data_IF_375256973319
#
_entry.id   IF_375256973319
#
_cell.length_a   1.000
_cell.length_b   1.000
_cell.length_c   1.000
_cell.angle_alpha   90.00
_cell.angle_beta   90.00
_cell.angle_gamma   90.00
#
_symmetry.space_group_name_H-M   'P 1'
#
loop_
_entity.id
_entity.type
_entity.pdbx_description
1 polymer ?
2 non-polymer ?
3 non-polymer ?
4 water ?
#
# COMPACT_ATOMS: atom_id res chain seq x y z
N UNK A 5 -26.51 2.69 3.13
CA UNK A 5 -26.80 3.75 4.12
C UNK A 5 -25.58 4.16 4.93
N UNK A 6 -25.15 3.31 5.86
CA UNK A 6 -23.75 3.38 6.26
C UNK A 6 -22.86 3.12 5.03
N UNK A 7 -23.26 2.16 4.20
CA UNK A 7 -22.57 1.94 2.93
C UNK A 7 -22.62 3.18 2.03
N UNK A 8 -23.76 3.85 1.97
CA UNK A 8 -23.86 5.08 1.18
C UNK A 8 -22.90 6.15 1.71
N UNK A 9 -22.92 6.40 3.02
CA UNK A 9 -22.00 7.37 3.59
C UNK A 9 -20.55 7.02 3.32
N UNK A 10 -20.19 5.74 3.48
CA UNK A 10 -18.82 5.32 3.25
C UNK A 10 -18.41 5.59 1.82
N UNK A 11 -19.30 5.30 0.88
CA UNK A 11 -18.95 5.45 -0.52
C UNK A 11 -18.73 6.92 -0.91
N UNK A 12 -19.46 7.83 -0.29
CA UNK A 12 -19.25 9.24 -0.56
C UNK A 12 -17.95 9.73 0.04
N UNK A 13 -17.63 9.27 1.25
CA UNK A 13 -16.35 9.63 1.85
C UNK A 13 -15.18 9.10 1.02
N UNK A 14 -15.28 7.85 0.58
CA UNK A 14 -14.20 7.28 -0.23
C UNK A 14 -14.06 7.99 -1.55
N UNK A 15 -15.18 8.39 -2.16
CA UNK A 15 -15.10 9.11 -3.43
C UNK A 15 -14.39 10.45 -3.26
N UNK A 16 -14.65 11.14 -2.15
CA UNK A 16 -13.98 12.42 -1.91
C UNK A 16 -12.47 12.22 -1.87
N UNK A 17 -12.03 11.19 -1.14
CA UNK A 17 -10.60 10.90 -1.04
C UNK A 17 -10.03 10.40 -2.36
N UNK A 18 -10.78 9.56 -3.06
CA UNK A 18 -10.33 9.13 -4.38
C UNK A 18 -10.05 10.34 -5.25
N UNK A 19 -10.95 11.31 -5.25
CA UNK A 19 -10.80 12.46 -6.13
C UNK A 19 -9.57 13.26 -5.76
N UNK A 20 -9.30 13.42 -4.48
CA UNK A 20 -8.10 14.11 -4.04
C UNK A 20 -6.84 13.38 -4.52
N UNK A 21 -6.80 12.04 -4.36
CA UNK A 21 -5.61 11.27 -4.70
C UNK A 21 -5.49 11.01 -6.19
N UNK A 22 -6.47 11.41 -7.00
CA UNK A 22 -6.35 11.29 -8.44
C UNK A 22 -6.49 12.61 -9.17
N UNK A 23 -6.82 13.68 -8.51
CA UNK A 23 -6.92 14.96 -9.19
C UNK A 23 -5.52 15.42 -9.59
N UNK A 24 -5.29 15.86 -10.82
CA UNK A 24 -3.92 16.21 -11.23
C UNK A 24 -3.18 17.12 -10.28
N UNK A 25 -3.87 18.03 -9.57
CA UNK A 25 -3.16 18.97 -8.72
C UNK A 25 -3.03 18.50 -7.28
N UNK A 26 -3.74 17.43 -6.89
CA UNK A 26 -3.68 16.93 -5.53
C UNK A 26 -3.04 15.55 -5.44
N UNK A 27 -2.85 14.87 -6.58
CA UNK A 27 -2.32 13.52 -6.54
C UNK A 27 -0.90 13.50 -6.01
N UNK A 28 -0.57 12.38 -5.39
CA UNK A 28 0.76 12.14 -4.82
C UNK A 28 1.50 11.21 -5.78
N UNK A 29 2.65 11.61 -6.32
CA UNK A 29 3.30 10.79 -7.36
C UNK A 29 3.72 9.41 -6.88
N UNK A 30 3.87 9.20 -5.58
CA UNK A 30 4.22 7.89 -5.06
C UNK A 30 3.11 6.84 -5.25
N UNK A 31 1.89 7.26 -5.51
CA UNK A 31 0.74 6.37 -5.44
C UNK A 31 -0.11 6.54 -6.68
N UNK A 32 -0.21 5.50 -7.49
CA UNK A 32 -1.09 5.51 -8.64
C UNK A 32 -2.38 4.76 -8.28
N UNK A 33 -3.51 5.45 -8.37
CA UNK A 33 -4.76 4.95 -7.80
C UNK A 33 -5.75 4.70 -8.93
N UNK A 34 -6.35 3.52 -8.95
CA UNK A 34 -7.46 3.19 -9.85
C UNK A 34 -8.52 2.43 -9.06
N UNK A 35 -9.75 2.40 -9.56
CA UNK A 35 -10.76 1.56 -8.94
C UNK A 35 -10.86 0.22 -9.65
N UNK A 36 -11.22 -0.83 -8.92
CA UNK A 36 -11.48 -2.10 -9.57
C UNK A 36 -12.58 -1.91 -10.61
N UNK A 37 -12.36 -2.45 -11.83
CA UNK A 37 -13.30 -2.30 -12.94
C UNK A 37 -13.62 -0.84 -13.26
N UNK A 38 -12.75 0.07 -12.84
CA UNK A 38 -12.94 1.50 -13.03
C UNK A 38 -14.22 2.01 -12.36
N UNK A 39 -14.81 1.24 -11.45
CA UNK A 39 -16.08 1.70 -10.88
C UNK A 39 -16.36 1.30 -9.44
N UNK A 40 -15.63 0.35 -8.87
CA UNK A 40 -15.92 -0.16 -7.52
C UNK A 40 -15.22 0.73 -6.49
N UNK A 41 -15.98 1.63 -5.84
CA UNK A 41 -15.33 2.55 -4.91
C UNK A 41 -14.83 1.84 -3.67
N UNK A 42 -15.22 0.60 -3.44
CA UNK A 42 -14.75 -0.11 -2.25
C UNK A 42 -13.55 -0.99 -2.48
N UNK A 43 -13.05 -1.11 -3.72
CA UNK A 43 -11.85 -1.88 -3.97
C UNK A 43 -10.96 -1.06 -4.89
N UNK A 44 -9.81 -0.64 -4.38
CA UNK A 44 -8.89 0.19 -5.16
C UNK A 44 -7.67 -0.63 -5.58
N UNK A 45 -7.26 -0.50 -6.83
CA UNK A 45 -6.00 -1.09 -7.30
C UNK A 45 -4.96 0.02 -7.28
N UNK A 46 -3.91 -0.19 -6.50
CA UNK A 46 -2.93 0.83 -6.23
C UNK A 46 -1.59 0.39 -6.77
N UNK A 47 -0.86 1.33 -7.36
CA UNK A 47 0.49 1.06 -7.74
C UNK A 47 1.37 1.86 -6.81
N UNK A 48 2.22 1.19 -6.01
CA UNK A 48 3.06 1.87 -5.04
C UNK A 48 4.45 2.07 -5.63
N UNK A 49 4.90 3.32 -5.64
CA UNK A 49 6.24 3.65 -6.15
C UNK A 49 7.07 4.22 -5.01
N UNK A 50 8.34 3.93 -5.07
CA UNK A 50 9.30 4.39 -4.06
C UNK A 50 10.21 5.38 -4.78
N UNK A 51 9.93 6.66 -4.57
CA UNK A 51 10.63 7.71 -5.29
C UNK A 51 11.98 8.04 -4.67
N UNK A 52 12.25 7.53 -3.47
CA UNK A 52 13.54 7.75 -2.82
C UNK A 52 14.65 7.01 -3.57
N UNK A 53 15.55 7.77 -4.21
CA UNK A 53 16.66 7.19 -4.96
C UNK A 53 17.52 6.24 -4.12
N UNK A 54 17.53 6.43 -2.79
CA UNK A 54 18.36 5.61 -1.91
C UNK A 54 17.81 4.22 -1.72
N UNK A 55 16.53 4.01 -2.03
CA UNK A 55 15.85 2.82 -1.58
C UNK A 55 16.17 1.67 -2.52
N UNK A 56 16.38 0.49 -1.95
CA UNK A 56 16.50 -0.69 -2.79
C UNK A 56 15.22 -0.92 -3.59
N UNK A 57 14.10 -0.31 -3.18
CA UNK A 57 12.81 -0.43 -3.89
C UNK A 57 12.67 0.55 -5.04
N UNK A 58 13.59 1.50 -5.18
CA UNK A 58 13.40 2.56 -6.16
C UNK A 58 13.28 2.00 -7.57
N UNK A 59 12.31 2.54 -8.33
CA UNK A 59 12.09 2.11 -9.70
C UNK A 59 11.04 1.03 -9.85
N UNK A 60 10.63 0.41 -8.76
CA UNK A 60 9.55 -0.57 -8.84
C UNK A 60 8.19 0.07 -8.95
N UNK A 61 7.22 -0.75 -9.33
CA UNK A 61 5.81 -0.36 -9.44
C UNK A 61 5.07 -1.53 -8.80
N UNK A 62 4.79 -1.41 -7.51
CA UNK A 62 4.33 -2.54 -6.72
C UNK A 62 2.82 -2.46 -6.66
N UNK A 63 2.17 -3.39 -7.36
CA UNK A 63 0.72 -3.43 -7.43
C UNK A 63 0.14 -3.98 -6.14
N UNK A 64 -0.96 -3.38 -5.72
CA UNK A 64 -1.64 -3.77 -4.49
C UNK A 64 -3.13 -3.53 -4.65
N UNK A 65 -3.89 -4.17 -3.76
CA UNK A 65 -5.33 -4.00 -3.71
C UNK A 65 -5.70 -3.58 -2.30
N UNK A 66 -6.48 -2.50 -2.19
CA UNK A 66 -6.95 -1.99 -0.91
C UNK A 66 -8.47 -2.13 -0.89
N UNK A 67 -8.98 -2.93 0.05
CA UNK A 67 -10.40 -3.24 0.15
C UNK A 67 -10.95 -2.50 1.36
N UNK A 68 -12.03 -1.76 1.16
CA UNK A 68 -12.63 -0.93 2.18
C UNK A 68 -13.92 -1.55 2.70
N UNK A 69 -14.15 -1.52 4.00
CA UNK A 69 -15.39 -2.04 4.56
C UNK A 69 -16.53 -1.07 4.33
N UNK A 70 -17.76 -1.58 4.40
CA UNK A 70 -18.93 -0.76 4.10
C UNK A 70 -19.26 0.21 5.22
N UNK A 71 -18.54 0.16 6.35
CA UNK A 71 -18.69 1.13 7.42
C UNK A 71 -17.48 2.06 7.52
N UNK A 72 -16.64 2.09 6.50
CA UNK A 72 -15.53 3.03 6.45
C UNK A 72 -16.06 4.43 6.79
N UNK A 73 -15.32 5.19 7.65
CA UNK A 73 -14.01 5.00 8.25
C UNK A 73 -14.07 4.42 9.67
N UNK A 74 -15.17 3.80 10.02
CA UNK A 74 -15.30 3.27 11.37
C UNK A 74 -14.62 1.92 11.54
N UNK A 75 -14.13 1.34 10.47
CA UNK A 75 -13.34 0.11 10.44
C UNK A 75 -12.23 0.28 9.43
N UNK A 76 -11.10 -0.40 9.60
CA UNK A 76 -9.97 -0.18 8.70
C UNK A 76 -10.11 -0.91 7.37
N UNK A 77 -9.47 -0.40 6.34
CA UNK A 77 -9.29 -1.19 5.13
C UNK A 77 -8.29 -2.30 5.34
N UNK A 78 -8.24 -3.18 4.33
CA UNK A 78 -7.22 -4.19 4.17
C UNK A 78 -6.36 -3.86 2.97
N UNK A 79 -5.09 -4.25 3.02
CA UNK A 79 -4.13 -3.91 2.00
C UNK A 79 -3.33 -5.17 1.67
N UNK A 80 -3.27 -5.52 0.38
CA UNK A 80 -2.59 -6.73 -0.06
C UNK A 80 -1.71 -6.39 -1.26
N UNK A 81 -0.42 -6.73 -1.16
CA UNK A 81 0.44 -6.67 -2.33
C UNK A 81 0.10 -7.84 -3.27
N UNK A 82 -0.02 -7.50 -4.54
CA UNK A 82 -0.44 -8.43 -5.58
C UNK A 82 0.49 -8.27 -6.79
N UNK A 83 1.58 -9.05 -6.84
CA UNK A 83 1.95 -10.17 -5.98
C UNK A 83 2.60 -9.78 -4.70
N UNK A 84 2.69 -10.78 -3.84
CA UNK A 84 3.37 -10.61 -2.59
C UNK A 84 4.81 -10.18 -2.86
N UNK A 85 5.35 -9.42 -1.92
CA UNK A 85 6.74 -9.03 -1.93
C UNK A 85 7.40 -9.55 -0.66
N UNK A 86 8.73 -9.67 -0.74
CA UNK A 86 9.54 -10.17 0.36
C UNK A 86 9.86 -9.01 1.28
N UNK A 87 9.23 -9.01 2.46
CA UNK A 87 9.32 -7.88 3.35
C UNK A 87 8.96 -8.41 4.72
N UNK A 88 9.62 -7.98 5.79
CA UNK A 88 9.28 -8.51 7.12
C UNK A 88 7.82 -8.42 7.49
N UNK A 89 7.06 -7.46 6.97
CA UNK A 89 5.70 -7.23 7.43
C UNK A 89 4.67 -7.62 6.40
N UNK A 90 5.07 -8.39 5.39
CA UNK A 90 4.17 -8.84 4.35
C UNK A 90 4.07 -10.36 4.45
N UNK A 91 2.85 -10.84 4.62
CA UNK A 91 2.60 -12.27 4.64
C UNK A 91 2.85 -12.88 3.27
N UNK A 92 3.02 -14.20 3.25
CA UNK A 92 3.38 -14.88 2.01
C UNK A 92 2.31 -14.71 0.94
N UNK A 93 1.05 -14.56 1.34
CA UNK A 93 -0.04 -14.34 0.41
C UNK A 93 -0.25 -12.86 0.05
N UNK A 94 0.62 -11.98 0.53
CA UNK A 94 0.64 -10.59 0.15
C UNK A 94 -0.01 -9.65 1.14
N UNK A 95 -0.73 -10.17 2.14
CA UNK A 95 -1.36 -9.29 3.10
C UNK A 95 -0.31 -8.48 3.86
N UNK A 96 -0.55 -7.19 3.97
CA UNK A 96 0.35 -6.33 4.72
C UNK A 96 -0.15 -6.24 6.14
N UNK A 97 0.75 -6.52 7.11
CA UNK A 97 0.47 -6.30 8.51
C UNK A 97 1.12 -4.98 8.94
N UNK A 98 0.29 -3.97 9.25
CA UNK A 98 0.78 -2.65 9.64
C UNK A 98 -0.14 -2.12 10.74
N UNK A 99 0.44 -1.47 11.74
CA UNK A 99 -0.37 -1.22 12.93
C UNK A 99 -1.56 -0.30 12.64
N UNK A 100 -1.44 0.65 11.70
CA UNK A 100 -2.53 1.58 11.42
C UNK A 100 -3.76 0.83 10.90
N UNK A 101 -3.60 -0.40 10.38
CA UNK A 101 -4.76 -1.14 9.89
C UNK A 101 -5.30 -2.17 10.87
N UNK A 102 -4.79 -2.20 12.10
CA UNK A 102 -5.39 -3.01 13.15
C UNK A 102 -6.50 -2.22 13.83
N UNK A 103 -7.59 -2.90 14.17
CA UNK A 103 -8.59 -2.30 15.06
C UNK A 103 -8.26 -2.69 16.50
N UNK A 104 -8.49 -1.84 17.49
CA UNK A 104 -9.33 -0.64 17.39
C UNK A 104 -8.63 0.60 17.93
N UNK A 115 0.23 3.17 16.98
CA UNK A 115 -1.04 3.73 16.54
C UNK A 115 -1.84 2.71 15.75
N UNK A 116 -3.08 2.44 16.17
CA UNK A 116 -3.98 1.54 15.46
C UNK A 116 -5.05 2.37 14.75
N UNK A 117 -5.99 1.69 14.11
CA UNK A 117 -6.97 2.41 13.29
C UNK A 117 -7.78 3.38 14.14
N UNK A 118 -8.10 4.53 13.55
CA UNK A 118 -9.08 5.43 14.12
C UNK A 118 -9.85 6.06 12.97
N UNK A 119 -11.06 6.56 13.25
CA UNK A 119 -11.88 7.12 12.16
C UNK A 119 -11.36 8.42 11.59
N UNK A 120 -10.33 9.05 12.14
CA UNK A 120 -9.76 10.22 11.49
C UNK A 120 -8.65 9.85 10.51
N UNK A 121 -8.29 8.57 10.40
CA UNK A 121 -7.28 8.20 9.42
C UNK A 121 -7.88 8.28 8.03
N UNK A 122 -7.03 8.57 7.08
CA UNK A 122 -7.42 8.73 5.70
C UNK A 122 -6.68 7.72 4.83
N UNK A 123 -7.15 7.57 3.59
CA UNK A 123 -6.41 6.74 2.67
C UNK A 123 -5.00 7.28 2.48
N UNK A 124 -4.86 8.60 2.35
CA UNK A 124 -3.54 9.22 2.21
C UNK A 124 -2.62 8.88 3.37
N UNK A 125 -3.12 8.99 4.62
CA UNK A 125 -2.26 8.69 5.76
C UNK A 125 -1.86 7.22 5.79
N UNK A 126 -2.77 6.31 5.41
CA UNK A 126 -2.41 4.90 5.34
C UNK A 126 -1.32 4.66 4.30
N UNK A 127 -1.50 5.23 3.10
CA UNK A 127 -0.53 5.00 2.04
C UNK A 127 0.83 5.55 2.43
N UNK A 128 0.85 6.72 3.06
CA UNK A 128 2.13 7.25 3.52
C UNK A 128 2.80 6.29 4.50
N UNK A 129 2.01 5.77 5.43
CA UNK A 129 2.53 4.82 6.41
C UNK A 129 3.07 3.57 5.75
N UNK A 130 2.42 3.11 4.68
CA UNK A 130 2.86 1.91 3.99
C UNK A 130 4.21 2.12 3.32
N UNK A 131 4.38 3.23 2.59
CA UNK A 131 5.68 3.43 1.96
C UNK A 131 6.75 3.65 3.01
N UNK A 132 6.42 4.26 4.15
CA UNK A 132 7.39 4.38 5.23
C UNK A 132 7.84 3.01 5.73
N UNK A 133 6.88 2.09 5.85
CA UNK A 133 7.19 0.76 6.37
C UNK A 133 8.02 -0.03 5.37
N UNK A 134 7.83 0.20 4.07
CA UNK A 134 8.69 -0.47 3.08
C UNK A 134 10.14 -0.19 3.38
N UNK A 135 10.46 1.08 3.64
CA UNK A 135 11.81 1.54 3.86
C UNK A 135 12.31 1.24 5.26
N UNK A 136 11.43 1.13 6.22
CA UNK A 136 11.80 0.94 7.62
C UNK A 136 10.87 -0.12 8.21
N UNK A 137 11.15 -1.40 7.93
CA UNK A 137 10.28 -2.49 8.43
C UNK A 137 10.30 -2.61 9.93
N UNK A 138 9.22 -3.19 10.45
CA UNK A 138 9.08 -3.48 11.88
C UNK A 138 9.53 -4.92 12.09
N UNK A 139 10.84 -5.11 12.33
CA UNK A 139 11.35 -6.48 12.45
C UNK A 139 11.03 -7.09 13.80
N UNK A 140 10.52 -6.31 14.76
CA UNK A 140 10.12 -6.87 16.06
C UNK A 140 8.73 -7.52 16.03
N UNK A 141 7.94 -7.34 14.99
CA UNK A 141 6.63 -7.98 14.88
C UNK A 141 6.49 -8.43 13.45
N UNK A 142 7.27 -9.43 13.05
CA UNK A 142 7.33 -9.80 11.63
C UNK A 142 6.26 -10.79 11.20
N UNK A 143 5.68 -10.50 10.05
CA UNK A 143 4.78 -11.43 9.40
C UNK A 143 5.56 -12.46 8.60
N UNK A 144 6.76 -12.09 8.17
CA UNK A 144 7.62 -13.00 7.40
C UNK A 144 8.95 -13.07 8.15
N UNK A 145 9.13 -14.13 8.94
CA UNK A 145 10.30 -14.21 9.80
C UNK A 145 11.56 -14.39 8.97
N UNK A 146 11.48 -15.15 7.87
CA UNK A 146 12.63 -15.27 6.98
C UNK A 146 13.11 -13.90 6.52
N UNK A 147 12.18 -13.05 6.05
CA UNK A 147 12.61 -11.73 5.60
C UNK A 147 13.14 -10.88 6.73
N UNK A 148 12.54 -11.00 7.91
CA UNK A 148 13.01 -10.25 9.07
C UNK A 148 14.42 -10.63 9.46
N UNK A 149 14.72 -11.91 9.44
CA UNK A 149 16.08 -12.33 9.77
C UNK A 149 17.06 -11.86 8.70
N UNK A 150 16.71 -12.02 7.42
CA UNK A 150 17.59 -11.58 6.35
C UNK A 150 17.85 -10.08 6.43
N UNK A 151 16.80 -9.31 6.72
CA UNK A 151 16.96 -7.86 6.79
C UNK A 151 18.08 -7.48 7.73
N UNK A 152 18.12 -8.12 8.90
CA UNK A 152 19.12 -7.79 9.91
C UNK A 152 20.44 -8.49 9.62
N UNK A 153 20.39 -9.81 9.38
CA UNK A 153 21.59 -10.64 9.35
C UNK A 153 22.19 -10.87 7.98
N UNK A 154 21.42 -10.72 6.91
CA UNK A 154 21.87 -11.02 5.54
C UNK A 154 21.48 -9.90 4.60
N UNK A 155 21.94 -8.67 4.88
CA UNK A 155 21.49 -7.53 4.06
C UNK A 155 21.73 -7.69 2.57
N UNK A 156 22.83 -8.35 2.15
CA UNK A 156 23.09 -8.50 0.72
C UNK A 156 22.13 -9.50 0.08
N UNK A 157 21.82 -10.58 0.79
CA UNK A 157 20.78 -11.51 0.36
C UNK A 157 19.43 -10.80 0.26
N UNK A 158 19.07 -10.05 1.31
CA UNK A 158 17.82 -9.30 1.29
C UNK A 158 17.78 -8.36 0.09
N UNK A 159 18.86 -7.60 -0.11
CA UNK A 159 18.91 -6.62 -1.20
C UNK A 159 18.74 -7.31 -2.55
N UNK A 160 19.36 -8.46 -2.74
CA UNK A 160 19.28 -9.09 -4.05
C UNK A 160 17.90 -9.66 -4.30
N UNK A 161 17.24 -10.17 -3.26
CA UNK A 161 15.87 -10.62 -3.42
C UNK A 161 14.94 -9.45 -3.77
N UNK A 162 15.10 -8.31 -3.09
CA UNK A 162 14.25 -7.17 -3.39
C UNK A 162 14.52 -6.65 -4.79
N UNK A 163 15.81 -6.63 -5.20
CA UNK A 163 16.12 -6.17 -6.54
C UNK A 163 15.43 -7.02 -7.59
N UNK A 164 15.42 -8.35 -7.40
CA UNK A 164 14.69 -9.22 -8.32
C UNK A 164 13.22 -8.81 -8.41
N UNK A 165 12.60 -8.55 -7.25
CA UNK A 165 11.18 -8.20 -7.25
C UNK A 165 10.95 -6.82 -7.84
N UNK A 166 11.89 -5.90 -7.66
CA UNK A 166 11.76 -4.61 -8.34
C UNK A 166 11.70 -4.84 -9.84
N UNK A 167 12.61 -5.66 -10.36
CA UNK A 167 12.64 -5.89 -11.79
C UNK A 167 11.36 -6.55 -12.26
N UNK A 168 10.88 -7.56 -11.51
CA UNK A 168 9.65 -8.23 -11.88
C UNK A 168 8.50 -7.24 -11.92
N UNK A 169 8.49 -6.28 -11.00
CA UNK A 169 7.35 -5.38 -10.84
C UNK A 169 7.20 -4.44 -12.03
N UNK A 170 8.30 -4.18 -12.74
CA UNK A 170 8.22 -3.25 -13.85
C UNK A 170 7.34 -3.80 -14.96
N UNK A 171 7.09 -5.11 -14.96
CA UNK A 171 6.19 -5.72 -15.92
C UNK A 171 4.74 -5.30 -15.70
N UNK A 172 4.43 -4.71 -14.56
CA UNK A 172 3.08 -4.27 -14.22
C UNK A 172 2.86 -2.79 -14.47
N UNK A 173 3.87 -2.07 -14.94
CA UNK A 173 3.69 -0.67 -15.24
C UNK A 173 2.67 -0.58 -16.37
N UNK A 174 1.53 0.09 -16.18
CA UNK A 174 0.53 0.10 -17.24
C UNK A 174 1.08 0.72 -18.51
N UNK A 175 0.61 0.21 -19.65
CA UNK A 175 1.01 0.77 -20.94
C UNK A 175 0.66 2.25 -20.96
N UNK A 176 1.64 3.08 -21.37
CA UNK A 176 1.49 4.51 -21.43
C UNK A 176 1.85 5.24 -20.15
N UNK A 177 1.85 4.56 -19.01
CA UNK A 177 2.07 5.26 -17.75
C UNK A 177 3.47 5.88 -17.71
N UNK A 178 3.56 7.09 -17.17
CA UNK A 178 4.80 7.82 -17.09
C UNK A 178 5.30 7.74 -15.65
N UNK A 179 6.37 6.99 -15.43
CA UNK A 179 6.90 6.85 -14.08
C UNK A 179 7.39 8.20 -13.57
N UNK A 180 7.10 8.56 -12.31
CA UNK A 180 7.52 9.87 -11.82
C UNK A 180 9.04 10.06 -11.85
X LIG B 1 -1.26 -7.38 11.75
X LIG C 1 16.99 -17.02 4.20
X LIG D 1 -3.93 4.26 -14.16
X LIG E 1 15.46 7.01 -10.45
X LIG F 1 4.13 7.27 8.93
X LIG F 1 5.12 7.75 8.34
X LIG F 1 3.05 7.86 8.75
X LIG F 1 4.24 6.03 9.80
X LIG F 1 3.26 5.80 10.21
X LIG F 1 4.94 6.23 10.62
X LIG F 1 4.60 5.19 9.20
X LIG G 1 -12.14 0.09 14.41
X LIG G 1 -11.00 0.05 14.90
X LIG G 1 -12.62 1.24 14.29
X LIG G 1 -12.89 -1.13 13.97
X LIG G 1 -13.86 -0.84 13.56
X LIG G 1 -13.04 -1.79 14.81
X LIG G 1 -12.32 -1.65 13.19
X LIG H 1 -19.42 1.80 -6.50
X LIG H 1 -18.93 0.76 -6.02
X LIG H 1 -18.63 2.76 -6.70
X LIG H 1 -20.87 1.88 -6.84
X LIG H 1 -21.35 0.94 -6.60
X LIG H 1 -20.99 2.09 -7.91
X LIG H 1 -21.34 2.68 -6.27
#
# INVERSE_FOLDING_TARGET
GAMASRKSTASSLLLRQYRELTDPKKAIPSFHIELEDDSNIFTWNIGVMVLNEDSIYHGGFFKAQMRFPEDFPFSPPQFRFTPAIYHPNVYRDGRLCISILHQSGDPMTDEPDAETWSPVQTVESVLISIVSLLEDPNINSPANVDAAVDYRKNPEQYKQRVKMEVERSKQDIPKGFIMPTSESAYISQSKLDEPES
ZN ZN
ZN ZN
ZN ZN
ZN ZN
ACT C O OXT CH3 H1 H2 H3
ACT C O OXT CH3 H1 H2 H3
ACT C O OXT CH3 H1 H2 H3
#
